data_IF_569123760768
#
_entry.id   IF_569123760768
#
_cell.length_a   1.000
_cell.length_b   1.000
_cell.length_c   1.000
_cell.angle_alpha   90.00
_cell.angle_beta   90.00
_cell.angle_gamma   90.00
#
_symmetry.space_group_name_H-M   'P 1'
#
loop_
_entity.id
_entity.type
_entity.pdbx_description
1 polymer ?
#
# COMPACT_ATOMS: atom_id res chain seq x y z
N UNK A 1 -9.27 -0.45 9.11
CA UNK A 1 -8.71 -1.71 8.85
C UNK A 1 -7.41 -1.47 8.38
N UNK A 2 -6.88 0.02 8.47
CA UNK A 2 -5.31 -0.20 8.23
C UNK A 2 -4.72 -0.06 9.09
N UNK A 3 -5.02 -0.08 9.95
CA UNK A 3 -4.06 -0.34 11.45
C UNK A 3 -3.90 -1.87 11.59
N UNK A 4 -4.28 -2.99 11.12
CA UNK A 4 -4.01 -3.79 11.04
C UNK A 4 -3.18 -4.31 9.76
N UNK A 5 -3.07 -3.63 8.69
CA UNK A 5 -2.66 -3.83 7.33
C UNK A 5 -0.87 -3.42 7.72
N UNK A 6 -0.59 -2.17 8.11
CA UNK A 6 0.44 -1.64 9.13
C UNK A 6 1.40 -3.05 9.71
N UNK A 7 0.22 -3.35 10.90
CA UNK A 7 0.98 -4.49 11.96
C UNK A 7 1.53 -5.39 11.04
N UNK A 8 1.10 -5.56 9.88
CA UNK A 8 1.27 -7.15 9.28
C UNK A 8 2.76 -6.69 8.37
N UNK A 9 2.53 -5.35 8.03
CA UNK A 9 3.67 -4.82 6.67
C UNK A 9 5.03 -4.65 7.69
N UNK A 10 5.14 -4.11 8.90
CA UNK A 10 6.30 -4.18 9.90
C UNK A 10 6.27 -5.92 10.95
N UNK A 11 5.36 -6.24 10.42
CA UNK A 11 5.87 -7.43 10.91
C UNK A 11 6.82 -8.42 9.78
N UNK A 12 6.41 -8.37 8.51
CA UNK A 12 7.02 -9.09 7.17
C UNK A 12 8.23 -7.77 7.08
N UNK A 13 8.27 -6.81 7.16
CA UNK A 13 10.08 -6.27 7.07
C UNK A 13 10.75 -6.52 7.97
N UNK A 14 10.28 -6.94 9.50
CA UNK A 14 11.26 -7.82 10.55
C UNK A 14 12.12 -8.64 9.85
N UNK A 15 11.07 -9.32 9.02
CA UNK A 15 11.62 -10.84 8.13
C UNK A 15 12.53 -10.79 6.75
N UNK A 16 12.60 -9.26 6.92
CA UNK A 16 13.70 -9.04 5.42
C UNK A 16 12.33 -9.19 4.42
N UNK A 17 11.21 -8.85 4.29
CA UNK A 17 10.05 -9.44 3.03
C UNK A 17 9.97 -7.48 3.25
N UNK A 18 9.29 -7.55 1.81
CA UNK A 18 8.69 -6.41 1.37
C UNK A 18 7.32 -6.71 0.28
N UNK A 19 6.75 -6.09 0.19
CA UNK A 19 4.99 -6.23 -0.67
C UNK A 19 5.91 -6.58 -2.28
N UNK A 20 5.49 -7.19 -2.90
CA UNK A 20 5.22 -7.53 -4.56
C UNK A 20 3.99 -6.90 -4.99
N UNK A 21 2.88 -7.21 -4.46
CA UNK A 21 1.59 -6.96 -4.91
C UNK A 21 0.94 -6.05 -3.41
N UNK A 22 0.09 -5.53 -3.82
CA UNK A 22 -0.78 -5.46 -2.90
C UNK A 22 -2.57 -5.13 -3.94
N UNK A 23 -3.16 -6.21 -2.79
CA UNK A 23 -4.90 -5.84 -3.93
C UNK A 23 -5.65 -5.91 -2.03
N UNK A 24 -6.46 -4.80 -2.77
CA UNK A 24 -7.97 -4.27 -1.97
C UNK A 24 -8.81 -4.50 -2.81
N UNK A 25 -9.33 -4.80 -1.48
CA UNK A 25 -11.29 -5.27 -2.27
C UNK A 25 -11.72 -4.49 -0.95
N UNK A 26 -13.06 -4.29 -1.28
CA UNK A 26 -13.93 -3.61 -0.34
C UNK A 26 -15.26 -5.19 0.21
N UNK A 27 -15.21 -5.13 1.04
CA UNK A 27 -15.79 -5.93 2.19
C UNK A 27 -16.71 -5.86 2.52
N UNK A 28 -17.53 -4.45 2.27
CA UNK A 28 -18.92 -3.90 2.59
C UNK A 28 -19.02 -2.81 2.17
N UNK A 29 -20.52 -2.48 1.50
CA UNK A 29 -20.96 -1.55 1.33
C UNK A 29 -21.49 -0.31 2.29
N UNK A 30 -21.33 -0.60 3.77
CA UNK A 30 -21.62 -0.05 4.88
C UNK A 30 -20.92 1.27 4.80
N UNK A 31 -21.61 2.38 4.96
CA UNK A 31 -20.79 3.65 5.30
C UNK A 31 -20.27 4.15 6.26
N UNK A 32 -20.72 3.21 7.35
CA UNK A 32 -20.15 3.85 8.79
C UNK A 32 -18.53 2.57 9.15
N UNK A 33 -18.55 1.85 8.04
CA UNK A 33 -16.74 0.43 8.33
C UNK A 33 -16.26 1.25 6.94
N UNK A 34 -15.10 1.66 7.41
CA UNK A 34 -14.07 0.96 6.60
C UNK A 34 -13.94 0.13 5.98
N UNK A 35 -14.69 -0.61 5.08
CA UNK A 35 -14.18 -2.62 4.79
C UNK A 35 -13.86 -2.42 3.57
N UNK A 36 -12.07 -2.20 3.95
CA UNK A 36 -11.38 -2.50 2.76
C UNK A 36 -10.42 -3.58 3.19
N UNK A 37 -10.37 -4.75 2.83
CA UNK A 37 -9.61 -5.92 2.68
C UNK A 37 -7.88 -5.67 1.95
N UNK A 38 -7.09 -5.96 2.64
CA UNK A 38 -6.08 -5.78 1.90
C UNK A 38 -5.34 -7.60 1.92
N UNK A 39 -4.95 -7.69 0.53
CA UNK A 39 -4.02 -8.61 0.50
C UNK A 39 -2.78 -8.46 -0.12
N UNK A 40 -1.91 -8.81 0.58
CA UNK A 40 -0.16 -8.83 0.04
C UNK A 40 0.59 -9.68 -0.15
N UNK A 41 0.84 -10.00 -1.47
CA UNK A 41 1.69 -10.78 -1.60
C UNK A 41 3.26 -10.62 -1.54
N UNK A 42 4.10 -11.18 -0.84
CA UNK A 42 5.33 -10.83 -0.31
C UNK A 42 6.56 -11.10 -0.80
N UNK A 43 7.79 -10.80 -1.63
CA UNK A 43 9.01 -11.25 -1.83
C UNK A 43 10.46 -10.67 -0.89
N UNK A 44 11.51 -11.83 -0.45
CA UNK A 44 12.58 -11.08 -0.02
C UNK A 44 12.85 -9.61 -0.55
N UNK A 45 13.05 -8.89 0.15
CA UNK A 45 13.01 -7.66 -0.07
C UNK A 45 15.33 -7.99 -0.09
N UNK A 46 15.34 -6.63 -0.96
CA UNK A 46 16.63 -6.75 -1.82
C UNK A 46 17.84 -6.33 -0.12
N UNK A 47 18.94 -6.67 -0.20
CA UNK A 47 19.92 -6.13 1.32
C UNK A 47 20.16 -4.65 1.17
N UNK A 48 19.77 -4.07 2.34
CA UNK A 48 20.32 -2.34 2.70
C UNK A 48 18.53 -1.42 1.79
N UNK A 49 17.86 -2.36 1.84
CA UNK A 49 16.58 -2.00 1.07
C UNK A 49 15.52 -1.29 1.64
N UNK A 50 15.12 -0.07 1.76
CA UNK A 50 13.69 0.82 2.10
C UNK A 50 12.46 0.87 1.85
N UNK A 51 10.90 0.44 1.47
CA UNK A 51 10.50 0.40 1.12
C UNK A 51 8.72 0.74 1.78
N UNK A 52 8.31 2.04 1.23
CA UNK A 52 6.93 1.80 1.70
C UNK A 52 5.91 1.18 0.53
N UNK A 53 4.48 1.58 1.42
CA UNK A 53 3.16 1.70 0.65
C UNK A 53 2.23 2.38 1.12
N UNK A 54 1.60 2.75 0.08
CA UNK A 54 0.12 3.84 0.17
C UNK A 54 -0.88 3.57 -0.29
N UNK A 55 -2.05 3.15 0.94
CA UNK A 55 -3.42 3.44 0.05
C UNK A 55 -4.15 4.12 0.47
N UNK A 56 -5.69 4.91 -0.58
CA UNK A 56 -6.57 5.59 0.05
C UNK A 56 -6.71 6.10 -1.24
N UNK A 57 -7.66 7.40 -0.99
CA UNK A 57 -8.20 8.38 -2.36
C UNK A 57 -7.11 8.92 -3.23
N UNK A 58 -6.95 9.31 -4.44
CA UNK A 58 -6.16 9.04 -5.36
C UNK A 58 -5.38 10.92 -4.71
N UNK A 59 -6.16 11.54 -4.56
CA UNK A 59 -5.30 13.17 -4.05
C UNK A 59 -4.15 12.66 -2.97
N UNK A 60 -4.78 12.11 -1.59
CA UNK A 60 -3.99 11.63 -0.37
C UNK A 60 -2.64 10.76 -0.84
N UNK A 61 -2.88 9.75 -2.03
CA UNK A 61 -2.02 8.77 -2.37
C UNK A 61 -1.01 9.90 -3.40
N UNK A 62 -1.44 10.83 -3.74
CA UNK A 62 -0.50 11.65 -4.98
C UNK A 62 0.14 12.57 -3.91
N UNK A 63 -0.23 13.24 -2.72
CA UNK A 63 0.66 13.34 -1.79
C UNK A 63 1.50 12.96 -1.17
N UNK A 64 0.95 11.28 -1.07
CA UNK A 64 2.24 10.64 -0.53
C UNK A 64 3.22 10.01 -1.32
N UNK A 65 3.00 9.78 -2.71
CA UNK A 65 4.23 9.36 -3.55
C UNK A 65 4.69 10.59 -3.76
N UNK A 66 4.45 12.07 -3.95
CA UNK A 66 5.26 12.96 -4.28
C UNK A 66 6.48 13.17 -2.84
N UNK A 67 6.20 12.63 -1.50
CA UNK A 67 6.97 12.27 -0.54
C UNK A 67 7.99 11.34 -1.12
N UNK A 68 7.33 10.76 -1.08
CA UNK A 68 8.17 9.00 -1.28
C UNK A 68 9.61 9.28 -2.67
N UNK A 69 9.11 10.06 -3.41
CA UNK A 69 10.17 10.77 -4.76
C UNK A 69 11.07 11.77 -3.89
N UNK A 70 10.57 12.47 -2.88
CA UNK A 70 11.40 13.02 -2.32
C UNK A 70 12.57 13.11 -1.38
N UNK A 71 11.74 11.31 -0.94
CA UNK A 71 13.22 10.70 -0.32
C UNK A 71 14.10 9.62 -1.38
N UNK A 72 13.89 9.91 -2.57
CA UNK A 72 14.38 9.24 -3.53
C UNK A 72 14.49 7.84 -4.06
N UNK A 73 13.00 7.41 -3.61
CA UNK A 73 12.57 6.55 -3.89
C UNK A 73 11.74 6.44 -5.41
N UNK A 74 11.76 4.83 -5.82
CA UNK A 74 11.08 4.79 -7.15
C UNK A 74 10.07 3.90 -7.09
N UNK A 75 8.85 3.85 -7.72
CA UNK A 75 7.59 3.18 -7.70
C UNK A 75 7.82 2.32 -8.30
N UNK A 76 7.44 1.37 -7.96
CA UNK A 76 7.64 -0.63 -8.62
C UNK A 76 6.13 -1.11 -8.68
N UNK A 77 5.42 -0.43 -8.02
CA UNK A 77 4.10 -1.02 -8.11
C UNK A 77 2.84 -0.10 -8.20
N UNK A 78 1.79 -0.02 -9.20
CA UNK A 78 0.46 0.84 -8.69
C UNK A 78 -0.21 0.65 -9.31
N UNK A 79 -1.47 0.20 -8.57
CA UNK A 79 -3.04 0.05 -9.18
C UNK A 79 -4.44 1.07 -8.12
N UNK A 80 -5.46 1.11 -9.32
CA UNK A 80 -6.04 1.77 -8.89
C UNK A 80 -7.40 0.63 -8.73
N UNK A 81 -7.67 0.40 -7.64
CA UNK A 81 -9.00 -0.53 -7.04
C UNK A 81 -10.11 0.06 -7.72
N UNK A 82 -10.80 -1.19 -8.15
CA UNK A 82 -11.77 -1.08 -9.15
C UNK A 82 -13.06 -0.81 -8.25
N UNK A 83 -13.31 0.06 -7.68
CA UNK A 83 -14.21 0.75 -7.38
C UNK A 83 -14.81 1.60 -7.55
N UNK A 84 -15.94 1.68 -8.68
CA UNK A 84 -16.77 3.45 -8.83
C UNK A 84 -16.64 4.73 -7.93
N UNK A 85 -16.89 4.41 -6.58
CA UNK A 85 -17.30 5.43 -6.31
C UNK A 85 -16.19 5.92 -5.26
N UNK A 86 -14.88 5.42 -5.22
CA UNK A 86 -13.74 5.85 -4.11
C UNK A 86 -12.65 5.65 -5.41
N UNK A 87 -12.52 5.46 -6.18
CA UNK A 87 -11.47 5.42 -7.69
C UNK A 87 -9.80 5.59 -6.42
N UNK A 88 -9.78 4.40 -5.18
CA UNK A 88 -8.57 4.36 -4.38
C UNK A 88 -7.41 3.71 -5.18
N UNK A 89 -6.40 4.33 -4.80
CA UNK A 89 -4.60 3.72 -5.22
C UNK A 89 -4.13 3.07 -4.08
N UNK A 90 -3.63 2.03 -4.59
CA UNK A 90 -2.31 1.55 -3.51
C UNK A 90 -0.81 1.84 -4.77
N UNK A 91 0.21 1.64 -4.09
CA UNK A 91 1.05 1.94 -4.38
C UNK A 91 2.32 1.77 -3.77
N UNK A 92 3.25 0.78 -4.12
CA UNK A 92 4.53 0.30 -3.08
C UNK A 92 5.56 1.15 -3.67
N UNK A 93 7.03 1.53 -2.76
CA UNK A 93 8.05 2.60 -3.33
C UNK A 93 9.07 1.96 -2.78
N UNK A 94 10.11 2.40 -3.39
CA UNK A 94 11.67 1.07 -2.78
C UNK A 94 12.52 2.57 -3.41
N UNK A 95 14.08 1.85 -2.21
CA UNK A 95 14.76 3.02 -2.76
C UNK A 95 15.72 2.66 -3.84
#
# INVERSE_FOLDING_TARGET
MKRNADAVSDAMAKKGMMPATVDCRFDSTDLDKEAFGLKFTWKPAPSDFFWLWHVGYPDYVATKEARSRALGLHRVFSKRVRDPATGQVVSIWTS
#
